data_IF_388554207417
#
_entry.id   IF_388554207417
#
_cell.length_a   1.000
_cell.length_b   1.000
_cell.length_c   1.000
_cell.angle_alpha   90.00
_cell.angle_beta   90.00
_cell.angle_gamma   90.00
#
_symmetry.space_group_name_H-M   'P 1'
#
loop_
_entity.id
_entity.type
_entity.pdbx_description
1 polymer ?
#
# COMPACT_ATOMS: atom_id res chain seq x y z
N UNK A 1 18.46 -8.84 29.24
CA UNK A 1 19.63 -7.88 29.04
C UNK A 1 20.12 -8.23 27.67
N UNK A 2 19.86 -9.35 26.77
CA UNK A 2 20.12 -9.51 25.20
C UNK A 2 18.78 -8.89 24.48
N UNK A 3 17.58 -9.04 25.15
CA UNK A 3 16.39 -8.13 24.36
C UNK A 3 16.72 -6.80 24.05
N UNK A 4 17.62 -5.99 25.28
CA UNK A 4 17.66 -5.05 24.71
C UNK A 4 18.65 -4.36 23.78
N UNK A 5 20.24 -4.95 23.74
CA UNK A 5 20.59 -5.61 23.05
C UNK A 5 19.85 -6.07 21.47
N UNK A 6 19.41 -6.84 21.61
CA UNK A 6 18.51 -6.96 20.31
C UNK A 6 17.83 -5.31 19.49
N UNK A 7 17.35 -4.97 20.46
CA UNK A 7 16.54 -3.39 19.69
C UNK A 7 17.32 -2.78 19.47
N UNK A 8 18.32 -2.84 20.27
CA UNK A 8 19.67 -1.40 19.88
C UNK A 8 20.26 -1.82 18.84
N UNK A 9 20.49 -3.06 18.60
CA UNK A 9 21.01 -3.46 17.54
C UNK A 9 20.20 -3.38 16.03
N UNK A 10 18.49 -3.51 16.34
CA UNK A 10 18.14 -3.58 15.49
C UNK A 10 17.43 -1.75 14.87
N UNK A 11 17.38 -1.32 15.70
CA UNK A 11 17.21 0.20 15.77
C UNK A 11 18.09 0.89 14.93
N UNK A 12 19.91 0.20 15.51
CA UNK A 12 21.07 1.02 14.41
C UNK A 12 20.83 0.27 12.87
N UNK A 13 20.16 -0.72 12.93
CA UNK A 13 20.02 -1.46 11.18
C UNK A 13 19.14 -0.52 10.35
N UNK A 14 18.41 -0.15 11.11
CA UNK A 14 17.10 0.44 10.31
C UNK A 14 17.45 1.49 10.34
N UNK A 15 18.47 2.75 10.98
CA UNK A 15 18.59 3.83 11.16
C UNK A 15 20.12 3.78 10.16
N UNK A 16 20.96 3.13 9.93
CA UNK A 16 21.85 2.34 9.05
C UNK A 16 22.23 2.03 7.92
N UNK A 17 20.26 2.09 7.28
CA UNK A 17 20.01 0.74 6.21
C UNK A 17 20.90 0.35 5.50
N UNK A 18 21.63 -0.88 6.46
CA UNK A 18 22.44 -1.85 6.59
C UNK A 18 21.68 -3.06 5.15
N UNK A 19 22.33 -3.40 4.24
CA UNK A 19 22.24 -4.11 3.25
C UNK A 19 22.28 -5.94 3.91
N UNK A 20 21.71 -6.70 2.71
CA UNK A 20 22.25 -7.97 3.48
C UNK A 20 23.52 -8.58 3.98
N UNK A 21 24.43 -8.05 2.74
CA UNK A 21 25.83 -8.06 2.77
C UNK A 21 26.15 -7.67 3.74
N UNK A 22 25.93 -6.28 4.09
CA UNK A 22 26.41 -5.75 5.66
C UNK A 22 25.91 -6.76 6.90
N UNK A 23 24.97 -6.56 6.91
CA UNK A 23 23.79 -7.80 7.93
C UNK A 23 24.70 -8.79 8.37
N UNK A 24 25.06 -10.06 7.25
CA UNK A 24 25.86 -11.12 7.39
C UNK A 24 27.40 -10.69 7.70
N UNK A 25 28.20 -9.87 7.90
CA UNK A 25 29.40 -9.57 8.15
C UNK A 25 28.89 -9.33 9.65
N UNK A 26 27.93 -8.64 10.39
CA UNK A 26 27.76 -8.28 11.30
C UNK A 26 27.41 -9.33 11.92
N UNK A 27 26.69 -10.28 11.77
CA UNK A 27 26.74 -11.49 12.47
C UNK A 27 27.65 -12.36 12.67
N UNK A 28 28.44 -12.34 11.66
CA UNK A 28 29.32 -13.05 11.87
C UNK A 28 30.74 -12.49 12.70
N UNK A 29 30.82 -11.07 12.38
CA UNK A 29 31.55 -10.12 13.90
C UNK A 29 30.84 -10.72 15.03
N UNK A 30 29.67 -10.57 15.05
CA UNK A 30 28.87 -11.01 16.38
C UNK A 30 29.40 -12.49 17.31
N UNK A 31 29.06 -13.67 16.47
CA UNK A 31 29.51 -15.04 16.36
C UNK A 31 30.91 -14.97 17.20
N UNK A 32 31.92 -14.28 16.49
CA UNK A 32 32.90 -14.39 16.47
C UNK A 32 33.44 -13.65 17.66
N UNK A 33 33.27 -12.62 18.09
CA UNK A 33 33.90 -11.65 18.98
C UNK A 33 32.96 -11.50 20.03
N UNK A 34 31.39 -12.20 19.79
CA UNK A 34 30.96 -12.54 20.95
C UNK A 34 30.37 -13.39 21.53
N UNK A 35 30.77 -14.60 22.52
CA UNK A 35 30.21 -15.70 22.45
C UNK A 35 29.17 -16.11 22.60
N UNK A 36 28.20 -15.68 21.66
CA UNK A 36 26.46 -15.96 21.70
C UNK A 36 26.47 -17.49 21.10
N UNK A 37 25.36 -17.91 22.21
CA UNK A 37 25.38 -19.65 21.92
C UNK A 37 24.52 -19.66 20.62
N UNK A 38 24.36 -20.63 19.87
CA UNK A 38 23.71 -21.23 18.90
C UNK A 38 22.10 -20.76 19.28
N UNK A 39 21.82 -21.41 20.27
CA UNK A 39 20.54 -21.21 20.78
C UNK A 39 19.76 -20.07 20.64
N UNK A 40 21.06 -18.32 21.65
CA UNK A 40 20.69 -17.38 21.54
C UNK A 40 20.70 -16.72 20.08
N UNK A 41 21.71 -17.22 18.83
CA UNK A 41 21.09 -16.53 17.41
C UNK A 41 20.57 -17.07 17.14
N UNK A 42 20.00 -18.40 17.38
CA UNK A 42 18.34 -18.92 16.16
C UNK A 42 17.10 -17.75 16.77
N UNK A 43 17.23 -17.59 18.15
CA UNK A 43 15.97 -17.21 19.07
C UNK A 43 15.91 -15.51 18.28
N UNK A 44 17.07 -15.13 17.98
CA UNK A 44 17.48 -13.88 17.53
C UNK A 44 16.76 -13.58 15.89
N UNK A 45 17.48 -14.54 15.01
CA UNK A 45 16.90 -14.51 13.73
C UNK A 45 15.59 -15.02 13.45
N UNK A 46 14.83 -15.64 14.39
CA UNK A 46 13.65 -15.74 14.15
C UNK A 46 12.48 -14.82 14.28
N UNK A 47 13.49 -13.63 15.46
CA UNK A 47 12.21 -12.57 16.10
C UNK A 47 12.66 -11.70 14.81
N UNK A 48 13.99 -11.12 14.12
CA UNK A 48 13.99 -10.77 13.11
C UNK A 48 12.83 -11.24 12.19
N UNK A 49 12.84 -12.42 11.54
CA UNK A 49 12.26 -12.80 10.52
C UNK A 49 10.60 -12.44 10.96
N UNK A 50 10.04 -12.65 11.99
CA UNK A 50 8.69 -12.48 12.85
C UNK A 50 8.45 -10.65 12.68
N UNK A 51 9.40 -10.38 12.98
CA UNK A 51 9.39 -8.88 13.05
C UNK A 51 9.40 -7.96 11.24
N UNK A 52 9.80 -8.85 10.49
CA UNK A 52 10.01 -8.37 9.00
C UNK A 52 8.76 -8.71 8.54
N UNK A 53 8.26 -10.11 8.92
CA UNK A 53 7.06 -10.38 8.59
C UNK A 53 5.83 -9.35 8.86
N UNK A 54 5.86 -9.45 10.01
CA UNK A 54 4.88 -8.43 10.62
C UNK A 54 4.68 -7.05 9.90
N UNK A 55 6.16 -6.55 9.75
CA UNK A 55 6.11 -4.86 8.95
C UNK A 55 5.92 -4.91 7.83
N UNK A 56 5.96 -5.58 7.05
CA UNK A 56 5.75 -5.76 5.78
C UNK A 56 4.41 -5.54 5.48
N UNK A 57 3.14 -6.55 6.24
CA UNK A 57 2.19 -6.26 6.13
C UNK A 57 1.09 -4.97 6.60
N UNK A 58 1.82 -4.24 7.89
CA UNK A 58 1.17 -3.28 8.09
C UNK A 58 1.93 -2.64 7.32
N UNK A 59 3.17 -1.96 7.08
CA UNK A 59 3.55 -1.19 5.87
C UNK A 59 2.93 -0.99 4.96
N UNK A 60 2.57 -2.30 4.34
CA UNK A 60 1.79 -2.45 2.83
C UNK A 60 0.28 -1.41 3.11
N UNK A 61 -0.29 -1.83 4.00
CA UNK A 61 -1.88 -1.53 4.05
C UNK A 61 -1.74 -0.31 4.58
N UNK A 62 -0.86 -0.18 5.40
CA UNK A 62 -0.47 1.70 5.42
C UNK A 62 -0.30 2.67 4.94
N UNK A 63 0.71 2.04 3.62
CA UNK A 63 1.33 2.86 2.20
C UNK A 63 0.16 3.14 1.43
N UNK A 64 -1.22 1.76 1.45
CA UNK A 64 -2.05 1.95 0.00
C UNK A 64 -3.46 2.82 0.77
N UNK A 65 -3.35 2.73 1.99
CA UNK A 65 -4.62 3.96 3.01
C UNK A 65 -4.04 5.24 2.79
N UNK A 66 -2.69 5.67 2.67
CA UNK A 66 -2.41 7.13 2.98
C UNK A 66 -2.37 7.34 1.39
N UNK A 67 -1.83 6.40 0.45
CA UNK A 67 -1.96 6.78 -0.86
C UNK A 67 -3.37 6.79 -1.38
N UNK A 68 -4.45 6.22 -0.88
CA UNK A 68 -6.08 6.34 -1.26
C UNK A 68 -6.58 7.63 -0.85
N UNK A 69 -6.16 7.99 0.26
CA UNK A 69 -6.75 9.30 1.25
C UNK A 69 -5.86 10.25 0.06
N UNK A 70 -4.23 10.34 -0.36
CA UNK A 70 -4.06 11.48 -0.60
C UNK A 70 -5.03 11.55 -2.33
N UNK A 71 -5.09 10.48 -2.82
CA UNK A 71 -5.88 10.72 -4.49
C UNK A 71 -7.06 11.43 -3.99
N UNK A 72 -8.04 10.52 -3.64
CA UNK A 72 -8.99 11.07 -2.44
C UNK A 72 -9.35 12.86 -2.57
N UNK A 73 -8.30 12.99 -1.74
CA UNK A 73 -8.23 14.44 -0.78
C UNK A 73 -7.56 15.44 -2.59
N UNK A 74 -7.08 14.97 -3.41
CA UNK A 74 -6.52 15.44 -4.97
C UNK A 74 -7.89 15.83 -5.51
N UNK A 75 -9.13 14.57 -5.53
CA UNK A 75 -10.23 14.74 -6.13
C UNK A 75 -9.89 13.73 -7.16
N UNK A 76 -9.28 13.00 -7.23
CA UNK A 76 -9.58 11.75 -8.54
C UNK A 76 -10.38 10.71 -7.61
N UNK A 77 -11.04 10.00 -8.96
CA UNK A 77 -12.03 9.14 -8.36
C UNK A 77 -11.20 8.18 -9.08
N UNK A 78 -11.85 6.73 -8.55
CA UNK A 78 -11.67 5.55 -9.07
C UNK A 78 -12.07 5.06 -10.89
N UNK A 79 -11.59 4.45 -11.67
CA UNK A 79 -11.76 4.28 -13.23
C UNK A 79 -13.69 3.74 -13.05
N UNK A 80 -13.67 2.84 -11.62
CA UNK A 80 -15.08 2.16 -11.74
C UNK A 80 -16.03 3.18 -11.64
N UNK A 81 -15.87 4.18 -10.19
CA UNK A 81 -16.81 5.51 -10.72
C UNK A 81 -16.55 6.35 -11.99
N UNK A 82 -15.93 6.58 -12.45
CA UNK A 82 -15.56 7.63 -13.84
C UNK A 82 -16.63 6.47 -14.33
N UNK A 83 -16.54 5.90 -15.04
CA UNK A 83 -17.47 4.74 -15.84
C UNK A 83 -18.71 4.36 -15.59
N UNK A 84 -18.80 4.28 -14.02
CA UNK A 84 -20.30 4.10 -13.53
C UNK A 84 -20.93 5.93 -13.75
N UNK A 85 -20.00 7.08 -13.55
CA UNK A 85 -20.32 8.44 -14.20
C UNK A 85 -20.96 8.44 -15.65
N UNK A 86 -19.86 7.63 -16.72
CA UNK A 86 -19.84 7.67 -18.01
C UNK A 86 -20.65 7.16 -18.28
N UNK A 87 -22.01 5.95 -18.31
CA UNK A 87 -23.38 5.02 -18.40
C UNK A 87 -24.06 6.01 -18.10
N UNK A 88 -24.01 6.58 -16.94
CA UNK A 88 -25.55 7.58 -16.22
C UNK A 88 -25.42 8.70 -17.62
N UNK A 89 -24.11 9.49 -17.69
CA UNK A 89 -24.26 10.59 -18.68
C UNK A 89 -24.81 9.89 -20.35
N UNK A 90 -24.25 8.95 -20.35
CA UNK A 90 -24.93 8.57 -21.70
C UNK A 90 -26.23 7.77 -21.83
N UNK A 91 -26.66 7.41 -20.55
CA UNK A 91 -28.17 7.11 -20.63
C UNK A 91 -29.18 8.45 -20.30
N UNK A 92 -28.83 9.45 -20.10
CA UNK A 92 -29.04 10.77 -20.07
C UNK A 92 -29.19 11.75 -21.30
N UNK A 93 -27.84 11.91 -21.73
CA UNK A 93 -27.99 11.91 -23.43
C UNK A 93 -28.73 11.80 -24.53
N UNK A 94 -29.21 10.13 -23.87
CA UNK A 94 -30.01 9.08 -25.15
C UNK A 94 -31.51 9.64 -24.82
N UNK A 95 -31.71 9.97 -23.12
CA UNK A 95 -32.94 10.17 -23.27
C UNK A 95 -33.00 11.69 -23.59
N UNK A 96 -32.40 12.51 -23.87
CA UNK A 96 -32.51 13.41 -23.84
C UNK A 96 -32.49 13.89 -26.15
N UNK A 97 -31.75 12.89 -26.56
CA UNK A 97 -32.26 13.21 -27.56
C UNK A 97 -34.09 12.24 -28.30
N UNK A 98 -34.05 11.53 -27.39
CA UNK A 98 -35.23 11.03 -27.96
C UNK A 98 -35.96 12.14 -27.87
N UNK A 99 -36.49 12.59 -26.49
CA UNK A 99 -37.25 13.68 -26.05
C UNK A 99 -37.35 14.83 -27.54
N UNK A 100 -35.77 15.16 -28.23
CA UNK A 100 -35.74 15.90 -29.01
C UNK A 100 -36.10 16.02 -30.30
N UNK A 101 -35.90 14.22 -30.18
CA UNK A 101 -36.77 13.73 -31.63
C UNK A 101 -38.60 13.85 -31.33
N UNK A 102 -38.81 13.80 -30.55
CA UNK A 102 -40.43 13.63 -30.15
C UNK A 102 -41.30 14.56 -30.16
N UNK A 103 -40.48 16.00 -29.82
CA UNK A 103 -40.93 17.57 -29.93
C UNK A 103 -40.84 17.86 -31.33
N UNK A 104 -40.18 16.98 -32.44
CA UNK A 104 -39.88 17.59 -33.87
C UNK A 104 -41.40 17.22 -34.49
N UNK A 105 -41.35 15.94 -34.21
CA UNK A 105 -42.83 14.71 -34.58
C UNK A 105 -44.34 15.43 -34.54
N UNK A 106 -44.35 16.04 -32.99
CA UNK A 106 -45.44 16.96 -32.52
C UNK A 106 -46.01 18.20 -33.32
N UNK A 107 -44.78 18.70 -33.72
CA UNK A 107 -44.55 20.01 -34.45
C UNK A 107 -44.98 19.94 -36.18
N UNK A 108 -45.02 18.40 -36.47
CA UNK A 108 -45.30 18.43 -38.08
C UNK A 108 -46.76 17.76 -38.22
N UNK A 109 -47.49 17.27 -36.74
CA UNK A 109 -48.65 17.11 -37.07
C UNK A 109 -49.93 17.83 -36.71
N UNK A 110 -49.58 19.15 -35.98
CA UNK A 110 -50.40 20.46 -35.80
C UNK A 110 -49.85 21.43 -37.10
N UNK A 111 -49.27 21.37 -37.67
CA UNK A 111 -49.19 22.36 -38.66
C UNK A 111 -49.91 21.52 -39.99
#
# INVERSE_FOLDING_TARGET
>A
MFELFEKVVLTALGAAAITQKKGEELVQEMKSRYKISEEEGRAFLDRIQEMVKAGQQRSAEMAETEVKKALDRMGMVSREEYERLERRVRALEAVQVQNLSVEAEEECIES
#
